data_IF_674298432430
#
_entry.id   IF_674298432430
#
_cell.length_a   1.000
_cell.length_b   1.000
_cell.length_c   1.000
_cell.angle_alpha   90.00
_cell.angle_beta   90.00
_cell.angle_gamma   90.00
#
_symmetry.space_group_name_H-M   'P 1'
#
loop_
_entity.id
_entity.type
_entity.pdbx_description
1 polymer ?
#
# COMPACT_ATOMS: atom_id res chain seq x y z
N UNK A 1 -4.42 19.20 4.15
CA UNK A 1 -4.22 18.00 5.47
C UNK A 1 -5.06 19.18 6.15
N UNK A 2 -5.98 18.56 6.57
CA UNK A 2 -6.69 18.78 8.11
C UNK A 2 -6.34 18.23 9.57
N UNK A 3 -5.95 18.89 10.53
CA UNK A 3 -5.77 18.62 11.56
C UNK A 3 -6.92 17.75 12.18
N UNK A 4 -6.35 16.38 12.84
CA UNK A 4 -7.16 15.75 13.41
C UNK A 4 -8.34 15.24 14.10
N UNK A 5 -8.18 16.48 15.01
CA UNK A 5 -8.90 17.12 15.76
C UNK A 5 -10.69 17.99 14.40
N UNK A 6 -9.76 18.41 14.05
CA UNK A 6 -10.78 19.31 12.65
C UNK A 6 -11.42 18.52 11.76
N UNK A 7 -11.02 17.29 11.52
CA UNK A 7 -11.60 16.82 10.10
C UNK A 7 -13.22 16.24 10.78
N UNK A 8 -13.20 15.72 11.82
CA UNK A 8 -14.40 15.20 11.93
C UNK A 8 -15.97 16.41 12.46
N UNK A 9 -15.70 17.61 13.41
CA UNK A 9 -16.13 18.58 13.07
C UNK A 9 -16.33 19.06 11.38
N UNK A 10 -15.69 19.04 10.71
CA UNK A 10 -15.65 19.69 9.17
C UNK A 10 -16.74 18.26 9.03
N UNK A 11 -16.43 17.19 8.89
CA UNK A 11 -17.23 16.36 7.84
C UNK A 11 -19.10 16.38 8.94
N UNK A 12 -18.91 16.52 9.80
CA UNK A 12 -20.48 16.20 10.53
C UNK A 12 -21.41 17.46 9.50
N UNK A 13 -20.41 18.67 9.74
CA UNK A 13 -20.98 19.99 8.82
C UNK A 13 -21.78 19.73 7.84
N UNK A 14 -20.61 19.39 7.07
CA UNK A 14 -20.77 18.57 5.63
C UNK A 14 -22.01 17.76 5.33
N UNK A 15 -22.46 16.69 6.44
CA UNK A 15 -23.17 16.00 6.04
C UNK A 15 -24.79 16.46 6.79
N UNK A 16 -24.39 17.62 7.95
CA UNK A 16 -25.84 18.20 7.89
C UNK A 16 -26.28 19.34 6.81
N UNK A 17 -25.06 19.63 6.00
CA UNK A 17 -25.54 20.40 4.72
C UNK A 17 -26.06 19.17 3.86
N UNK A 18 -25.74 18.27 3.84
CA UNK A 18 -26.49 17.31 2.70
C UNK A 18 -27.92 16.64 3.24
N UNK A 19 -28.25 17.28 4.50
CA UNK A 19 -29.77 16.25 4.74
C UNK A 19 -29.21 15.36 6.05
N UNK A 20 -28.25 15.24 6.12
CA UNK A 20 -27.90 14.37 7.41
C UNK A 20 -28.28 14.95 8.90
N UNK A 21 -29.42 13.50 9.93
CA UNK A 21 -29.48 13.89 10.99
C UNK A 21 -29.20 13.28 11.77
N UNK A 22 -28.58 13.66 12.74
CA UNK A 22 -27.63 12.53 14.33
C UNK A 22 -26.98 11.57 13.73
N UNK A 23 -25.93 11.56 13.19
CA UNK A 23 -25.41 10.49 12.06
C UNK A 23 -24.25 9.82 12.63
N UNK A 24 -24.65 8.67 13.15
CA UNK A 24 -23.62 7.40 13.78
C UNK A 24 -22.62 7.53 12.99
N UNK A 25 -21.17 7.94 13.83
CA UNK A 25 -19.42 7.45 13.19
C UNK A 25 -19.12 6.32 13.30
N UNK A 26 -18.34 6.24 12.40
CA UNK A 26 -17.88 4.33 12.57
C UNK A 26 -16.54 4.98 11.76
N UNK A 27 -15.83 4.81 12.69
CA UNK A 27 -14.02 4.74 12.47
C UNK A 27 -13.54 3.27 12.25
N UNK A 28 -12.93 3.25 10.84
CA UNK A 28 -12.05 1.91 10.62
C UNK A 28 -10.84 2.14 10.89
N UNK A 29 -10.13 1.81 12.22
CA UNK A 29 -8.23 1.61 12.44
C UNK A 29 -7.95 0.53 11.17
N UNK A 30 -8.88 -0.71 10.95
CA UNK A 30 -7.89 -1.80 10.87
C UNK A 30 -8.52 -2.83 9.48
N UNK A 31 -9.66 -2.97 9.33
CA UNK A 31 -10.34 -3.57 8.12
C UNK A 31 -11.72 -3.06 7.80
N UNK A 32 -12.16 -2.32 6.08
CA UNK A 32 -12.88 -2.05 5.74
C UNK A 32 -14.11 -3.47 5.47
N UNK A 33 -13.58 -4.51 5.74
CA UNK A 33 -14.36 -5.90 5.71
C UNK A 33 -15.69 -5.66 7.03
N UNK A 34 -14.85 -5.14 8.57
CA UNK A 34 -15.40 -5.21 9.39
C UNK A 34 -16.60 -4.25 9.36
N UNK A 35 -16.99 -2.84 8.51
CA UNK A 35 -17.16 -1.94 8.26
C UNK A 35 -18.60 -2.06 7.21
N UNK A 36 -18.14 -3.03 6.17
CA UNK A 36 -19.37 -3.58 5.45
C UNK A 36 -20.07 -4.41 5.81
N UNK A 37 -19.96 -5.14 6.95
CA UNK A 37 -20.63 -6.21 7.61
C UNK A 37 -21.52 -5.33 8.76
N UNK A 38 -20.93 -4.35 9.36
CA UNK A 38 -22.16 -3.47 10.00
C UNK A 38 -22.78 -2.74 9.38
N UNK A 39 -22.32 -2.22 8.08
CA UNK A 39 -23.20 -1.31 7.09
C UNK A 39 -24.32 -2.56 6.06
N UNK A 40 -24.26 -3.77 6.14
CA UNK A 40 -25.15 -4.88 5.34
C UNK A 40 -26.83 -4.97 6.17
N UNK A 41 -27.95 -5.39 5.09
CA UNK A 41 -29.08 -5.13 5.61
C UNK A 41 -29.26 -6.68 6.11
N UNK A 42 -29.33 -6.90 7.55
CA UNK A 42 -29.98 -8.00 8.10
C UNK A 42 -28.59 -8.76 8.79
N UNK A 43 -27.61 -7.80 9.13
CA UNK A 43 -26.64 -8.07 10.27
C UNK A 43 -26.43 -7.87 11.64
N UNK A 44 -27.64 -7.98 12.07
CA UNK A 44 -28.18 -7.63 13.36
C UNK A 44 -29.73 -8.18 14.04
N UNK A 45 -29.38 -8.64 15.20
CA UNK A 45 -30.23 -9.49 16.06
C UNK A 45 -31.87 -8.95 16.28
N UNK A 46 -32.53 -9.89 16.71
CA UNK A 46 -34.28 -9.17 16.24
C UNK A 46 -34.75 -8.47 17.49
N UNK A 47 -33.86 -7.68 17.81
CA UNK A 47 -34.13 -6.88 19.27
C UNK A 47 -33.76 -5.81 19.30
N UNK A 48 -32.76 -5.10 18.19
CA UNK A 48 -32.33 -3.66 18.09
C UNK A 48 -33.94 -3.11 16.94
N UNK A 49 -34.43 -2.48 18.00
CA UNK A 49 -35.34 -1.28 16.81
C UNK A 49 -34.82 -0.81 15.70
N UNK A 50 -35.87 -0.71 14.41
CA UNK A 50 -35.24 0.11 13.28
C UNK A 50 -34.37 1.39 13.25
N UNK A 51 -33.23 0.85 13.50
CA UNK A 51 -32.41 2.20 14.25
C UNK A 51 -32.12 2.65 12.19
N UNK A 52 -33.14 3.21 11.67
CA UNK A 52 -32.73 4.51 10.75
C UNK A 52 -31.81 5.41 10.70
N UNK A 53 -30.70 5.57 11.37
CA UNK A 53 -29.62 6.12 11.90
C UNK A 53 -28.99 6.54 10.73
N UNK A 54 -28.51 7.68 10.27
CA UNK A 54 -28.00 7.97 8.97
C UNK A 54 -26.34 7.68 9.38
N UNK A 55 -25.56 7.47 8.34
CA UNK A 55 -23.76 6.61 9.18
C UNK A 55 -22.95 7.63 8.24
N UNK A 56 -22.04 7.67 8.70
CA UNK A 56 -20.51 8.75 8.53
C UNK A 56 -19.41 7.43 8.79
N UNK A 57 -19.30 7.08 8.16
CA UNK A 57 -17.88 5.96 7.76
C UNK A 57 -16.64 6.52 7.61
N UNK A 58 -15.63 6.58 8.13
CA UNK A 58 -13.95 7.12 7.87
C UNK A 58 -13.07 6.01 7.92
N UNK A 59 -12.56 5.72 6.44
CA UNK A 59 -11.38 4.99 6.19
C UNK A 59 -10.61 5.65 6.25
N UNK A 60 -9.50 5.44 7.24
CA UNK A 60 -8.33 5.97 7.56
C UNK A 60 -7.57 5.17 7.86
N UNK A 61 -6.60 4.73 6.58
CA UNK A 61 -5.03 4.44 6.83
C UNK A 61 -3.34 5.23 7.67
N UNK A 62 -3.29 4.77 8.82
CA UNK A 62 -2.39 5.72 9.71
C UNK A 62 -0.66 5.16 8.93
N UNK A 63 -0.28 6.05 8.51
CA UNK A 63 1.40 6.21 7.82
C UNK A 63 2.36 7.74 9.16
N UNK A 64 3.01 6.85 9.38
CA UNK A 64 3.68 7.84 10.14
C UNK A 64 4.85 8.66 9.17
N UNK A 65 4.70 10.20 9.67
CA UNK A 65 5.62 10.86 8.72
C UNK A 65 6.77 10.61 8.45
N UNK A 66 7.23 10.27 7.44
CA UNK A 66 8.50 10.52 6.92
C UNK A 66 9.35 11.91 5.91
N UNK A 67 10.20 12.44 6.21
CA UNK A 67 10.92 13.57 5.92
C UNK A 67 10.87 13.25 4.51
N UNK A 68 11.65 12.00 4.02
CA UNK A 68 12.12 11.43 3.17
C UNK A 68 10.96 10.83 1.76
N UNK A 69 9.69 10.90 2.19
CA UNK A 69 9.07 10.58 0.81
C UNK A 69 9.44 11.68 -0.52
N UNK A 70 9.75 10.71 -1.61
CA UNK A 70 9.75 11.73 -2.91
C UNK A 70 11.67 11.60 -3.03
N UNK A 71 12.40 11.48 -2.02
CA UNK A 71 13.97 11.41 -2.08
C UNK A 71 14.05 9.88 -2.18
N UNK A 72 15.22 9.81 -3.45
CA UNK A 72 15.27 8.43 -3.70
C UNK A 72 16.34 7.82 -3.00
N UNK A 73 17.18 8.76 -2.16
CA UNK A 73 17.89 8.55 -1.03
C UNK A 73 17.94 8.77 0.76
N UNK A 74 16.51 8.16 1.13
CA UNK A 74 16.42 8.11 2.37
C UNK A 74 17.61 7.86 3.42
N UNK A 75 18.82 8.06 3.88
CA UNK A 75 19.19 6.78 4.84
C UNK A 75 18.05 6.24 5.69
N UNK A 76 18.42 5.30 5.46
CA UNK A 76 17.40 4.38 6.90
C UNK A 76 18.18 5.06 8.33
N UNK A 77 18.16 5.57 8.78
CA UNK A 77 18.52 6.29 10.00
C UNK A 77 17.68 6.33 11.48
N UNK A 78 16.00 6.85 11.27
CA UNK A 78 15.59 7.15 12.41
C UNK A 78 14.33 6.59 13.03
N UNK A 79 13.60 6.07 12.20
CA UNK A 79 12.35 5.17 12.86
C UNK A 79 12.72 3.66 12.58
N UNK A 80 13.20 2.89 12.04
CA UNK A 80 14.17 1.32 12.13
C UNK A 80 14.39 1.27 14.02
N UNK A 81 12.95 1.53 14.55
CA UNK A 81 12.64 0.72 15.99
C UNK A 81 11.88 0.13 16.05
N UNK A 82 11.00 -0.40 14.74
CA UNK A 82 10.07 -1.50 14.74
C UNK A 82 10.44 -2.83 15.47
N UNK A 83 10.23 -2.38 17.06
CA UNK A 83 10.12 -4.04 17.55
C UNK A 83 9.85 -5.07 16.86
N UNK A 84 10.88 -5.91 16.66
CA UNK A 84 10.24 -7.26 15.61
C UNK A 84 9.25 -7.94 16.78
N UNK A 85 8.09 -7.38 17.16
CA UNK A 85 6.77 -8.16 17.66
C UNK A 85 6.74 -9.43 17.43
N UNK A 86 6.43 -10.40 17.71
CA UNK A 86 6.00 -11.70 17.27
C UNK A 86 4.32 -11.62 16.71
N UNK A 87 3.81 -10.81 16.65
CA UNK A 87 2.34 -10.33 16.71
C UNK A 87 2.14 -10.15 15.23
N UNK A 88 0.93 -10.72 14.91
CA UNK A 88 -0.01 -9.70 13.54
C UNK A 88 0.50 -8.65 13.41
N UNK A 89 1.24 -8.00 11.88
CA UNK A 89 1.25 -6.99 11.66
C UNK A 89 0.14 -5.75 11.72
N UNK A 90 0.51 -4.68 11.99
CA UNK A 90 -0.44 -3.87 12.70
C UNK A 90 -0.93 -2.77 11.49
N UNK A 91 -0.05 -2.36 10.89
CA UNK A 91 -0.38 -1.62 9.88
C UNK A 91 0.05 -2.45 7.87
N UNK A 92 0.01 -2.01 6.81
CA UNK A 92 0.38 -2.45 5.82
C UNK A 92 1.89 -2.04 5.42
N UNK A 93 2.29 -0.47 5.91
CA UNK A 93 4.20 -1.24 6.72
C UNK A 93 5.02 -1.85 6.76
N UNK A 94 4.11 -1.92 8.23
CA UNK A 94 4.56 -3.18 8.87
C UNK A 94 5.06 -4.51 8.04
N UNK A 95 3.84 -4.61 7.51
CA UNK A 95 3.39 -6.33 6.77
C UNK A 95 4.57 -6.54 5.73
N UNK A 96 5.00 -4.73 5.01
CA UNK A 96 5.61 -5.28 3.82
C UNK A 96 6.93 -5.03 4.34
N UNK A 97 7.55 -4.48 5.54
CA UNK A 97 9.02 -4.15 5.86
C UNK A 97 9.56 -5.10 5.78
N UNK A 98 9.60 -6.40 5.75
CA UNK A 98 10.31 -8.20 5.50
C UNK A 98 10.69 -8.09 3.98
N UNK A 99 9.30 -7.49 3.15
CA UNK A 99 9.75 -7.89 1.77
C UNK A 99 10.56 -6.51 0.90
N UNK A 100 10.45 -5.65 1.66
CA UNK A 100 11.41 -4.22 1.35
C UNK A 100 12.82 -4.47 1.65
N UNK A 101 13.15 -5.40 2.34
CA UNK A 101 14.65 -5.58 2.90
C UNK A 101 15.34 -6.45 2.01
N UNK A 102 14.54 -7.74 1.52
CA UNK A 102 14.56 -9.09 0.24
C UNK A 102 15.05 -7.89 -0.51
N UNK A 103 13.80 -7.19 -1.31
CA UNK A 103 14.14 -6.29 -2.48
C UNK A 103 15.57 -5.69 -2.32
N UNK A 104 15.55 -4.57 -1.47
CA UNK A 104 16.77 -4.44 -1.34
C UNK A 104 17.79 -4.69 -1.56
N UNK A 105 18.17 -5.99 -0.86
CA UNK A 105 19.37 -6.90 -0.48
C UNK A 105 19.68 -7.53 -1.90
N UNK A 106 18.75 -7.89 -2.93
CA UNK A 106 18.51 -8.41 -4.42
C UNK A 106 18.97 -6.96 -5.08
N UNK A 107 18.55 -6.23 -4.86
CA UNK A 107 19.21 -4.68 -5.72
C UNK A 107 20.60 -4.44 -5.45
N UNK A 108 21.07 -4.83 -4.56
CA UNK A 108 22.36 -4.43 -4.18
C UNK A 108 23.42 -5.63 -4.28
N UNK A 109 23.31 -7.17 -4.28
CA UNK A 109 23.73 -8.08 -4.34
C UNK A 109 23.64 -8.80 -6.02
N UNK A 110 22.61 -8.25 -6.61
CA UNK A 110 22.60 -9.25 -7.91
C UNK A 110 23.12 -7.80 -8.98
N UNK A 111 24.26 -8.58 -9.72
CA UNK A 111 25.31 -7.66 -10.13
C UNK A 111 25.46 -7.77 -11.49
N UNK A 112 25.50 -6.76 -12.37
CA UNK A 112 25.37 -6.64 -13.91
C UNK A 112 27.04 -6.06 -14.02
N UNK A 113 27.90 -7.24 -15.27
CA UNK A 113 28.97 -6.80 -15.52
C UNK A 113 29.63 -7.44 -16.94
N UNK A 114 30.67 -7.45 -17.29
CA UNK A 114 31.17 -8.33 -18.93
C UNK A 114 32.14 -9.23 -18.01
N UNK A 115 32.45 -10.46 -18.46
CA UNK A 115 33.05 -11.29 -18.48
C UNK A 115 34.31 -10.82 -18.99
N UNK A 116 35.35 -12.55 -18.69
CA UNK A 116 36.86 -12.17 -19.39
C UNK A 116 36.77 -11.91 -20.81
N UNK A 117 35.50 -12.50 -21.59
CA UNK A 117 35.77 -12.15 -22.74
C UNK A 117 34.75 -10.99 -23.58
N UNK A 118 34.67 -9.97 -22.53
CA UNK A 118 33.46 -8.84 -22.65
C UNK A 118 31.94 -8.92 -22.93
N UNK A 119 31.61 -10.22 -22.55
CA UNK A 119 30.00 -10.19 -23.30
C UNK A 119 29.29 -10.39 -21.82
N UNK A 120 28.35 -9.64 -21.84
CA UNK A 120 27.29 -9.02 -20.94
C UNK A 120 26.76 -10.01 -20.30
N UNK A 121 27.08 -10.58 -18.78
CA UNK A 121 26.88 -11.34 -17.40
C UNK A 121 26.06 -10.62 -16.07
N UNK A 122 25.25 -11.69 -15.86
CA UNK A 122 24.58 -11.12 -14.70
C UNK A 122 24.90 -12.46 -13.45
N UNK A 123 25.46 -11.78 -12.32
CA UNK A 123 25.87 -12.43 -11.30
C UNK A 123 24.79 -12.25 -9.71
N UNK A 124 23.81 -13.40 -9.75
CA UNK A 124 23.15 -14.11 -8.83
C UNK A 124 23.49 -14.51 -7.73
N UNK A 125 22.98 -14.16 -6.36
CA UNK A 125 22.84 -15.55 -5.38
C UNK A 125 22.13 -16.83 -5.44
N UNK A 126 22.46 -17.74 -5.70
CA UNK A 126 21.94 -19.15 -5.73
C UNK A 126 20.86 -19.03 -5.04
N UNK A 127 20.76 -18.44 -4.00
CA UNK A 127 19.05 -18.49 -3.42
C UNK A 127 17.78 -17.69 -3.78
N UNK A 128 18.45 -16.83 -4.13
CA UNK A 128 17.34 -16.05 -5.07
C UNK A 128 17.05 -16.27 -6.68
N UNK A 129 17.92 -17.45 -6.98
CA UNK A 129 17.44 -17.87 -8.24
C UNK A 129 16.49 -19.52 -8.30
N UNK A 130 17.17 -20.30 -7.24
CA UNK A 130 16.44 -21.53 -6.87
C UNK A 130 15.19 -21.13 -5.49
N UNK A 131 14.71 -20.26 -5.09
CA UNK A 131 13.77 -19.73 -4.19
C UNK A 131 13.84 -20.83 -2.98
N UNK A 132 14.94 -21.22 -2.97
CA UNK A 132 15.23 -22.67 -1.67
C UNK A 132 15.95 -22.35 -0.06
N UNK A 133 16.24 -20.70 0.10
CA UNK A 133 16.97 -20.23 1.56
C UNK A 133 16.29 -19.85 1.76
N UNK A 134 15.41 -19.74 2.35
CA UNK A 134 14.52 -19.33 3.72
C UNK A 134 13.61 -19.87 4.61
N UNK A 135 14.74 -20.25 5.49
CA UNK A 135 14.42 -20.53 6.95
C UNK A 135 13.10 -19.87 7.28
N UNK A 136 12.68 -18.58 6.71
CA UNK A 136 12.01 -17.70 6.95
C UNK A 136 10.70 -17.62 6.05
N UNK A 137 10.29 -18.53 5.42
CA UNK A 137 8.52 -18.99 4.97
C UNK A 137 8.23 -17.96 3.86
N UNK A 138 8.92 -17.16 3.89
CA UNK A 138 8.51 -16.29 2.41
C UNK A 138 10.19 -15.54 2.18
N UNK A 139 10.85 -15.95 0.50
CA UNK A 139 12.01 -15.03 -0.30
C UNK A 139 11.60 -15.04 -1.37
N UNK A 140 12.21 -13.47 -1.72
CA UNK A 140 12.61 -12.87 -3.20
C UNK A 140 12.90 -14.09 -3.82
N UNK A 141 12.27 -14.58 -5.23
CA UNK A 141 12.84 -15.41 -6.48
C UNK A 141 12.88 -14.16 -7.58
N UNK A 142 14.34 -14.58 -8.43
CA UNK A 142 14.48 -13.44 -9.45
C UNK A 142 13.88 -14.21 -10.58
N UNK A 143 12.90 -14.38 -11.48
CA UNK A 143 12.79 -14.90 -12.64
C UNK A 143 13.69 -14.42 -14.10
N UNK A 144 14.50 -15.90 -13.57
CA UNK A 144 15.63 -16.12 -14.76
C UNK A 144 15.72 -15.84 -15.94
N UNK A 145 14.08 -16.53 -16.16
CA UNK A 145 13.57 -16.78 -17.19
C UNK A 145 13.66 -14.89 -18.76
N UNK A 146 13.47 -14.72 -17.77
CA UNK A 146 13.13 -12.98 -18.00
C UNK A 146 14.65 -11.96 -18.29
N UNK A 147 15.35 -12.48 -17.33
CA UNK A 147 17.17 -12.06 -17.43
C UNK A 147 18.00 -12.54 -18.31
N UNK A 148 18.12 -14.30 -17.96
CA UNK A 148 19.47 -14.74 -18.74
C UNK A 148 18.74 -15.56 -19.83
N UNK A 149 19.42 -15.94 -20.65
CA UNK A 149 19.49 -16.47 -22.10
C UNK A 149 18.78 -18.09 -21.04
N UNK A 150 18.22 -18.78 -22.20
CA UNK A 150 17.97 -20.44 -21.44
C UNK A 150 19.13 -21.04 -21.91
N UNK A 151 19.67 -21.60 -21.12
CA UNK A 151 20.45 -22.96 -21.11
C UNK A 151 22.01 -22.28 -21.21
N UNK A 152 22.57 -22.18 -20.21
CA UNK A 152 23.88 -22.02 -19.98
C UNK A 152 24.38 -21.12 -18.19
N UNK A 153 24.32 -21.83 -17.10
CA UNK A 153 24.61 -21.53 -16.31
C UNK A 153 26.16 -21.55 -16.32
N UNK A 154 26.51 -20.42 -16.33
CA UNK A 154 28.75 -20.66 -17.03
C UNK A 154 29.14 -20.93 -15.99
N UNK A 155 29.10 -20.89 -14.57
CA UNK A 155 30.00 -21.11 -13.54
C UNK A 155 29.05 -21.11 -11.97
N UNK A 156 29.34 -21.78 -11.17
CA UNK A 156 29.28 -21.64 -10.12
C UNK A 156 30.37 -21.72 -9.13
N UNK A 157 30.92 -20.18 -8.72
CA UNK A 157 32.06 -19.70 -8.08
C UNK A 157 31.55 -20.42 -6.56
N UNK A 158 31.82 -20.99 -5.76
CA UNK A 158 31.82 -21.79 -4.55
C UNK A 158 33.53 -21.20 -3.70
N UNK A 159 32.97 -19.62 -3.10
CA UNK A 159 34.11 -19.21 -2.22
C UNK A 159 33.06 -19.11 -1.00
N UNK A 160 33.06 -19.72 0.15
CA UNK A 160 32.42 -19.73 1.59
C UNK A 160 31.77 -18.97 1.54
N UNK A 161 30.50 -19.27 2.29
CA UNK A 161 29.23 -19.11 2.78
C UNK A 161 28.36 -18.57 1.90
N UNK A 162 28.14 -18.29 0.85
CA UNK A 162 27.35 -17.38 -0.65
C UNK A 162 27.77 -18.54 -2.03
N UNK A 163 26.62 -19.39 -2.18
CA UNK A 163 27.20 -19.42 -3.95
C UNK A 163 26.41 -18.31 -4.72
N UNK A 164 27.27 -17.88 -5.58
CA UNK A 164 26.62 -17.25 -6.55
C UNK A 164 26.83 -17.99 -8.09
N UNK A 165 25.81 -17.49 -8.98
CA UNK A 165 25.43 -17.82 -10.51
C UNK A 165 25.77 -16.80 -11.46
N UNK A 166 26.90 -17.17 -12.03
CA UNK A 166 26.26 -15.79 -13.32
C UNK A 166 26.12 -16.56 -14.10
N UNK A 167 25.41 -15.93 -15.07
CA UNK A 167 24.47 -15.56 -15.68
C UNK A 167 24.40 -15.22 -16.94
N UNK A 168 24.06 -15.86 -18.56
CA UNK A 168 24.37 -14.80 -19.84
C UNK A 168 23.26 -13.83 -19.69
N UNK A 169 22.78 -12.68 -19.89
CA UNK A 169 22.08 -12.08 -20.11
C UNK A 169 21.29 -12.13 -21.27
N UNK A 170 19.90 -12.32 -21.45
CA UNK A 170 19.15 -12.57 -22.31
C UNK A 170 18.63 -11.07 -23.15
N UNK A 171 18.91 -11.19 -24.54
CA UNK A 171 18.94 -10.15 -25.20
C UNK A 171 17.71 -9.02 -24.92
N UNK A 172 16.34 -9.48 -24.85
CA UNK A 172 15.45 -8.58 -24.61
C UNK A 172 15.71 -7.58 -23.51
N UNK A 173 16.45 -8.21 -22.28
CA UNK A 173 16.90 -7.64 -20.86
C UNK A 173 17.84 -6.47 -21.35
N UNK A 174 18.81 -7.14 -22.11
CA UNK A 174 19.99 -5.92 -22.63
C UNK A 174 19.51 -4.67 -23.52
N UNK A 175 18.53 -4.80 -24.09
CA UNK A 175 18.31 -4.17 -24.55
C UNK A 175 16.90 -3.14 -23.65
N UNK A 176 16.50 -3.86 -22.44
CA UNK A 176 15.86 -2.71 -21.90
C UNK A 176 16.94 -1.73 -20.83
N UNK A 177 18.14 -2.33 -20.67
CA UNK A 177 19.43 -1.77 -19.88
C UNK A 177 19.98 -1.06 -21.07
N UNK A 178 19.82 -0.68 -21.78
CA UNK A 178 20.27 -0.15 -23.19
C UNK A 178 19.20 1.25 -22.87
N UNK A 179 18.44 1.11 -23.09
CA UNK A 179 16.64 2.12 -23.05
C UNK A 179 16.82 2.74 -22.05
N UNK A 180 17.31 2.07 -21.02
CA UNK A 180 17.44 2.83 -19.56
C UNK A 180 19.12 3.53 -19.36
N UNK A 181 19.78 3.92 -20.67
CA UNK A 181 21.24 4.25 -20.22
C UNK A 181 21.91 3.44 -19.34
N UNK A 182 21.94 2.36 -19.45
CA UNK A 182 23.12 1.65 -18.47
C UNK A 182 24.49 1.34 -19.00
N UNK A 183 25.69 1.78 -18.63
CA UNK A 183 26.77 1.67 -19.63
C UNK A 183 27.31 0.65 -19.19
N UNK A 184 27.59 -0.63 -20.11
CA UNK A 184 28.59 -1.61 -19.44
C UNK A 184 30.05 -0.62 -19.40
N UNK A 185 30.78 -1.37 -18.12
CA UNK A 185 32.01 -1.19 -17.96
C UNK A 185 32.88 -2.23 -17.89
N UNK A 186 33.85 -2.85 -18.76
CA UNK A 186 34.51 -3.71 -18.14
C UNK A 186 35.43 -3.98 -17.39
N UNK A 187 35.40 -5.08 -16.93
CA UNK A 187 36.06 -5.48 -15.35
C UNK A 187 35.33 -4.57 -14.53
N UNK A 188 34.39 -4.47 -14.21
CA UNK A 188 33.46 -3.34 -13.03
C UNK A 188 32.00 -4.46 -13.37
N UNK A 189 31.70 -4.95 -11.88
CA UNK A 189 30.73 -4.94 -11.81
C UNK A 189 29.54 -4.01 -10.94
N UNK A 190 28.50 -3.77 -11.46
CA UNK A 190 27.54 -2.67 -11.18
C UNK A 190 26.40 -3.32 -10.41
N UNK A 191 25.55 -3.02 -9.16
CA UNK A 191 24.36 -3.83 -8.62
C UNK A 191 23.61 -3.33 -9.79
N UNK A 192 22.59 -3.76 -9.67
CA UNK A 192 21.40 -3.70 -10.58
C UNK A 192 20.74 -2.82 -9.85
N UNK A 193 20.47 -2.46 -8.99
CA UNK A 193 19.56 -0.83 -7.86
C UNK A 193 18.33 -1.05 -8.68
N UNK A 194 17.80 0.06 -9.60
CA UNK A 194 16.37 0.54 -9.66
C UNK A 194 16.66 -0.66 -11.64
N UNK A 195 16.90 -1.15 -11.94
CA UNK A 195 17.11 -2.00 -13.20
C UNK A 195 16.37 -3.61 -12.64
N UNK A 196 16.25 -3.67 -11.42
CA UNK A 196 15.34 -4.95 -10.62
C UNK A 196 13.92 -4.90 -10.56
N UNK A 197 13.22 -4.72 -11.92
CA UNK A 197 11.92 -3.91 -11.63
C UNK A 197 10.91 -5.08 -11.16
N UNK A 198 9.49 -4.73 -11.09
CA UNK A 198 8.48 -5.88 -10.48
C UNK A 198 8.29 -6.57 -11.06
N UNK A 199 8.81 -6.93 -12.61
CA UNK A 199 8.38 -8.19 -13.23
C UNK A 199 9.39 -8.86 -13.65
N UNK A 200 10.56 -8.63 -12.88
CA UNK A 200 12.23 -9.75 -12.96
C UNK A 200 12.03 -10.53 -11.86
N UNK A 201 11.17 -10.39 -10.34
CA UNK A 201 11.00 -10.94 -9.65
C UNK A 201 9.77 -11.50 -8.99
N UNK A 202 9.43 -12.67 -8.01
CA UNK A 202 8.31 -12.23 -6.99
C UNK A 202 8.44 -13.33 -6.14
N UNK A 203 7.54 -13.13 -4.78
CA UNK A 203 7.21 -13.56 -3.96
C UNK A 203 6.85 -15.04 -3.53
N UNK A 204 7.91 -15.91 -3.22
CA UNK A 204 7.66 -17.00 -3.03
C UNK A 204 7.34 -17.71 -1.51
N UNK A 205 6.65 -18.43 -0.50
CA UNK A 205 6.99 -19.34 0.10
C UNK A 205 6.15 -19.69 0.97
N UNK A 206 5.71 -20.47 2.12
CA UNK A 206 5.09 -21.13 3.16
C UNK A 206 4.27 -20.12 3.88
N UNK A 207 4.78 -19.08 4.43
CA UNK A 207 4.06 -18.31 5.47
C UNK A 207 2.66 -18.03 5.11
N UNK A 208 1.72 -18.30 4.19
CA UNK A 208 0.21 -18.48 3.93
C UNK A 208 0.07 -19.50 4.69
N UNK A 209 0.54 -20.26 5.29
CA UNK A 209 0.21 -21.16 7.11
C UNK A 209 -1.05 -20.77 7.46
N UNK A 210 -1.69 -19.40 7.37
CA UNK A 210 -3.36 -18.38 7.99
C UNK A 210 -3.71 -18.39 6.58
N UNK A 211 -5.17 -19.16 6.74
CA UNK A 211 -5.62 -19.06 5.84
C UNK A 211 -6.15 -17.72 4.87
N UNK A 212 -5.73 -16.31 5.44
CA UNK A 212 -6.07 -15.24 4.80
C UNK A 212 -4.37 -14.85 4.94
N UNK A 213 -3.79 -14.00 4.06
CA UNK A 213 -2.75 -12.86 4.70
C UNK A 213 -3.58 -12.09 5.31
N UNK A 214 -2.62 -11.23 6.71
CA UNK A 214 -3.49 -9.96 7.45
C UNK A 214 -4.37 -8.96 6.21
N UNK A 215 -3.16 -8.84 4.89
CA UNK A 215 -3.14 -7.99 3.86
C UNK A 215 -3.31 -8.96 2.82
N UNK A 216 -3.75 -9.41 2.00
CA UNK A 216 -4.26 -9.85 0.92
C UNK A 216 -4.16 -9.44 -0.01
N UNK A 217 -5.23 -8.07 -0.37
CA UNK A 217 -4.76 -6.91 -1.54
C UNK A 217 -3.12 -6.16 -1.35
N UNK A 218 -2.68 -6.21 -0.79
CA UNK A 218 -0.72 -5.76 -0.65
C UNK A 218 -0.14 -6.95 -0.39
N UNK A 219 -0.59 -7.87 -0.22
CA UNK A 219 0.38 -9.22 -0.53
C UNK A 219 0.22 -9.13 -2.05
N UNK A 220 -0.91 -9.62 -3.09
CA UNK A 220 -0.91 -9.56 -4.60
C UNK A 220 -0.06 -8.28 -5.32
N UNK A 221 0.02 -7.38 -5.05
CA UNK A 221 0.54 -6.27 -5.75
C UNK A 221 2.20 -6.64 -4.96
N UNK A 222 2.81 -7.14 -3.95
CA UNK A 222 3.96 -7.17 -3.12
C UNK A 222 4.94 -6.33 -4.83
N UNK A 223 4.93 -7.34 -5.64
CA UNK A 223 6.28 -6.97 -6.03
C UNK A 223 6.59 -5.33 -6.55
N UNK A 224 5.35 -4.82 -7.04
CA UNK A 224 5.01 -3.30 -7.48
C UNK A 224 4.97 -2.59 -6.21
N UNK A 225 4.59 -3.00 -5.24
CA UNK A 225 4.70 -1.45 -3.90
C UNK A 225 6.21 -1.65 -3.53
N UNK A 226 7.14 -2.84 -3.10
CA UNK A 226 8.29 -3.08 -2.72
C UNK A 226 9.46 -2.35 -3.72
N UNK A 227 9.05 -1.81 -4.98
CA UNK A 227 9.87 -1.44 -5.98
C UNK A 227 9.49 -0.12 -5.81
N UNK A 228 8.33 0.09 -5.36
CA UNK A 228 7.78 1.71 -5.64
C UNK A 228 8.61 2.56 -4.68
N UNK A 229 8.94 3.87 -5.05
CA UNK A 229 9.54 4.86 -4.93
C UNK A 229 9.14 5.45 -3.12
N UNK A 230 8.50 5.17 -2.77
CA UNK A 230 7.37 5.08 -1.52
C UNK A 230 6.28 4.04 -1.05
N UNK A 231 7.26 2.64 -1.23
CA UNK A 231 6.88 1.28 -0.57
C UNK A 231 5.74 1.46 0.40
N UNK A 232 6.28 2.63 1.35
CA UNK A 232 5.14 2.41 2.95
C UNK A 232 3.93 3.11 2.17
N UNK A 233 3.81 3.99 1.54
CA UNK A 233 3.02 5.11 1.04
C UNK A 233 1.77 4.29 -0.24
N UNK A 234 2.75 3.42 -0.87
CA UNK A 234 1.94 2.26 -2.56
C UNK A 234 1.22 1.46 -1.00
N UNK A 235 1.96 0.42 -0.32
CA UNK A 235 1.26 -0.42 0.64
C UNK A 235 -0.29 0.26 1.24
N UNK A 236 0.25 1.80 1.83
CA UNK A 236 -0.73 1.91 2.69
C UNK A 236 -2.36 2.63 1.72
N UNK A 237 -1.95 3.04 0.59
CA UNK A 237 -3.28 3.51 -0.47
C UNK A 237 -3.95 2.08 -1.29
N UNK A 238 -3.19 0.85 -1.23
CA UNK A 238 -3.48 -0.15 -1.77
C UNK A 238 -4.64 -1.23 -1.14
N UNK A 239 -4.03 -0.53 0.29
CA UNK A 239 -5.24 -1.40 0.79
C UNK A 239 -6.26 -0.19 1.15
N UNK A 240 -6.09 1.11 1.47
CA UNK A 240 -7.03 2.03 1.72
C UNK A 240 -8.41 1.87 0.35
N UNK A 241 -7.53 2.14 -0.51
CA UNK A 241 -8.34 1.71 -2.07
C UNK A 241 -9.31 0.52 -1.93
N UNK A 242 -8.92 -1.14 -1.70
CA UNK A 242 -9.46 -2.17 -1.76
C UNK A 242 -10.38 -1.86 -0.90
N UNK A 243 -10.09 -1.16 0.78
CA UNK A 243 -11.53 -1.36 1.70
C UNK A 243 -12.33 0.05 1.04
N UNK A 244 -12.47 0.71 0.58
CA UNK A 244 -13.14 2.25 0.23
C UNK A 244 -14.04 1.65 -0.99
N UNK A 245 -13.33 0.56 -2.02
CA UNK A 245 -13.88 0.15 -3.07
C UNK A 245 -15.08 -0.83 -2.54
N UNK A 246 -14.95 -1.65 -1.75
CA UNK A 246 -15.80 -2.52 -0.53
C UNK A 246 -17.14 -1.95 0.31
N UNK A 247 -16.28 -0.93 0.69
CA UNK A 247 -17.86 -0.11 1.08
C UNK A 247 -18.40 0.52 0.24
N UNK A 248 -18.18 1.15 -0.86
CA UNK A 248 -19.10 1.66 -1.88
C UNK A 248 -19.88 0.55 -2.71
N UNK A 249 -19.36 -0.31 -3.11
CA UNK A 249 -19.99 -1.33 -3.66
C UNK A 249 -21.32 -2.18 -2.13
N UNK A 250 -20.86 -2.21 -1.16
CA UNK A 250 -21.63 -2.21 -0.13
C UNK A 250 -23.10 -1.56 -0.04
N UNK A 251 -22.49 0.39 -0.29
CA UNK A 251 -23.88 1.44 -0.42
C UNK A 251 -24.38 0.82 -1.75
N UNK A 252 -23.74 0.30 -2.92
CA UNK A 252 -24.57 -0.11 -4.20
C UNK A 252 -25.48 -1.05 -3.63
N UNK A 253 -25.10 -2.32 -2.81
CA UNK A 253 -25.91 -3.01 -2.48
C UNK A 253 -26.97 -2.78 -1.68
N UNK A 254 -26.93 -1.65 -1.33
CA UNK A 254 -28.10 -1.62 -0.30
C UNK A 254 -29.37 -1.25 -1.10
N UNK A 255 -30.68 -1.84 -1.01
CA UNK A 255 -31.72 -1.55 -2.07
C UNK A 255 -32.36 -0.26 -1.60
N UNK A 256 -33.62 -0.22 -2.30
CA UNK A 256 -34.26 1.35 -2.25
C UNK A 256 -34.86 1.08 -0.97
N UNK A 257 -35.07 0.10 -0.40
CA UNK A 257 -35.35 0.27 1.04
C UNK A 257 -34.55 0.55 2.51
N UNK A 258 -33.36 0.60 2.15
CA UNK A 258 -32.80 1.50 2.96
C UNK A 258 -32.93 2.77 3.24
N UNK A 259 -33.26 3.18 3.83
CA UNK A 259 -33.60 4.54 4.12
C UNK A 259 -32.34 5.66 5.07
N UNK A 260 -31.56 4.72 5.12
CA UNK A 260 -30.53 5.86 5.59
C UNK A 260 -29.92 6.75 4.66
N UNK A 261 -29.04 7.67 5.23
CA UNK A 261 -27.84 8.62 4.32
C UNK A 261 -26.89 7.92 4.55
N UNK A 262 -26.18 7.34 3.99
CA UNK A 262 -24.82 6.70 4.29
C UNK A 262 -23.78 8.18 3.43
N UNK A 263 -22.68 8.20 4.22
CA UNK A 263 -21.30 9.09 3.55
C UNK A 263 -19.86 7.89 4.00
N UNK A 264 -19.07 7.52 2.92
CA UNK A 264 -17.71 6.81 3.43
C UNK A 264 -16.60 7.96 2.92
N UNK A 265 -15.87 8.59 4.40
CA UNK A 265 -14.73 8.70 3.47
C UNK A 265 -13.22 8.36 3.54
N UNK A 266 -12.66 8.16 2.64
CA UNK A 266 -11.46 7.71 2.90
C UNK A 266 -10.17 8.59 2.83
N UNK A 267 -9.13 8.33 3.72
CA UNK A 267 -8.26 9.27 3.84
C UNK A 267 -7.23 8.63 4.50
N UNK A 268 -5.89 9.20 4.43
CA UNK A 268 -4.29 9.20 5.07
C UNK A 268 -4.42 9.80 6.55
N UNK A 269 -3.74 9.04 7.39
CA UNK A 269 -3.85 9.66 9.08
C UNK A 269 -2.24 9.72 9.14
N UNK A 270 -1.56 10.84 8.51
CA UNK A 270 -0.09 11.12 8.95
C UNK A 270 -0.24 11.27 10.49
N UNK A 271 0.79 10.58 10.84
CA UNK A 271 1.09 10.82 12.18
C UNK A 271 2.72 11.34 12.21
N UNK A 272 2.78 12.73 13.13
CA UNK A 272 3.78 13.43 13.49
C UNK A 272 4.48 13.01 14.38
N UNK A 273 4.05 12.37 15.07
CA UNK A 273 4.96 11.73 16.53
C UNK A 273 6.33 11.75 16.18
N UNK A 274 6.71 11.34 15.38
CA UNK A 274 8.37 10.85 14.93
C UNK A 274 8.98 12.75 15.17
N UNK A 275 8.24 13.59 14.71
CA UNK A 275 8.94 14.66 13.90
C UNK A 275 9.03 15.73 14.83
N UNK A 276 10.10 16.11 15.19
CA UNK A 276 10.61 17.88 16.54
C UNK A 276 9.40 17.99 17.26
N UNK A 277 9.23 17.00 17.84
CA UNK A 277 8.31 17.51 19.24
C UNK A 277 6.80 17.60 18.74
N UNK A 278 6.22 17.39 17.50
CA UNK A 278 4.99 17.67 17.43
C UNK A 278 4.28 16.16 17.68
N UNK A 279 3.31 16.61 18.72
CA UNK A 279 2.44 15.68 18.72
C UNK A 279 0.83 15.20 17.59
N UNK A 280 0.84 16.16 16.96
CA UNK A 280 -0.06 16.26 16.13
C UNK A 280 -0.17 15.49 14.89
N UNK A 281 -1.73 14.58 14.84
CA UNK A 281 -2.01 13.87 12.96
C UNK A 281 -3.02 14.47 12.36
N UNK A 282 -2.43 14.86 11.20
CA UNK A 282 -3.60 15.01 9.72
C UNK A 282 -4.06 14.24 9.51
N UNK A 283 -5.36 14.50 8.66
CA UNK A 283 -5.86 13.66 8.25
C UNK A 283 -6.07 14.34 6.93
N UNK A 284 -5.55 13.38 5.53
CA UNK A 284 -6.12 14.02 4.03
C UNK A 284 -6.91 12.94 3.50
N UNK A 285 -8.21 13.92 3.36
CA UNK A 285 -9.05 13.50 2.77
C UNK A 285 -8.52 12.81 1.21
N UNK A 286 -8.91 11.57 1.01
CA UNK A 286 -8.59 11.17 -0.81
C UNK A 286 -9.80 11.08 -1.26
N UNK A 287 -10.95 10.26 -1.01
CA UNK A 287 -12.03 10.61 -1.62
C UNK A 287 -13.34 9.80 -0.57
N UNK A 288 -14.44 10.27 -1.27
CA UNK A 288 -15.80 9.87 -0.59
C UNK A 288 -16.59 9.54 -1.24
N UNK A 289 -17.45 8.66 -1.09
CA UNK A 289 -18.69 8.03 -1.65
C UNK A 289 -19.90 8.47 -0.91
N UNK A 290 -21.10 8.63 -1.37
CA UNK A 290 -22.44 8.89 -0.24
C UNK A 290 -23.46 8.52 -1.38
N UNK A 291 -24.44 8.00 0.04
CA UNK A 291 -26.00 7.54 -0.62
C UNK A 291 -27.12 8.75 0.05
N UNK A 292 -27.71 9.24 -0.56
CA UNK A 292 -28.99 9.64 -0.03
C UNK A 292 -29.69 9.31 0.08
N UNK A 293 -30.85 9.06 0.90
CA UNK A 293 -32.30 8.47 0.96
C UNK A 293 -33.50 9.19 -0.07
N UNK A 294 -34.05 9.13 -0.35
CA UNK A 294 -35.44 9.83 -1.35
C UNK A 294 -34.71 10.54 -2.95
N UNK A 295 -33.65 9.83 -2.65
CA UNK A 295 -32.98 10.22 -4.39
C UNK A 295 -33.28 9.10 -5.59
N UNK A 296 -34.46 9.61 -6.18
CA UNK A 296 -34.32 8.31 -7.33
C UNK A 296 -33.21 7.75 -7.28
N UNK A 297 -33.56 6.37 -7.12
CA UNK A 297 -32.34 5.30 -8.01
C UNK A 297 -30.61 4.86 -7.66
N UNK A 298 -30.74 4.38 -6.12
CA UNK A 298 -29.18 3.78 -6.17
C UNK A 298 -28.10 4.50 -6.15
N UNK A 299 -28.08 5.95 -6.29
CA UNK A 299 -26.88 6.53 -7.41
C UNK A 299 -25.54 7.10 -6.12
N UNK A 300 -24.61 6.67 -5.96
CA UNK A 300 -23.80 6.66 -5.23
C UNK A 300 -22.99 7.69 -5.96
N UNK A 301 -22.79 8.65 -5.27
CA UNK A 301 -22.18 9.91 -5.40
C UNK A 301 -20.79 9.77 -4.85
N UNK A 302 -19.41 9.72 -5.73
CA UNK A 302 -18.18 9.98 -5.49
C UNK A 302 -17.96 11.36 -5.95
N UNK A 303 -17.35 11.56 -4.47
CA UNK A 303 -16.86 12.96 -4.19
C UNK A 303 -14.99 12.77 -4.68
N UNK A 304 -14.34 13.15 -5.02
CA UNK A 304 -12.94 12.97 -5.59
C UNK A 304 -12.35 14.18 -4.62
N UNK A 305 -10.58 13.66 -4.19
CA UNK A 305 -10.03 14.80 -3.48
C UNK A 305 -10.12 16.12 -3.34
N UNK A 306 -10.29 16.73 -4.41
CA UNK A 306 -10.15 18.13 -4.93
C UNK A 306 -11.63 18.88 -4.12
N UNK A 307 -12.66 18.15 -4.64
CA UNK A 307 -13.85 18.75 -4.63
C UNK A 307 -14.22 18.09 -3.02
N UNK A 308 -13.95 17.75 -2.58
CA UNK A 308 -14.12 16.78 -0.96
C UNK A 308 -13.55 17.28 -0.17
N UNK A 309 -12.14 18.27 -0.44
CA UNK A 309 -11.53 19.31 0.15
C UNK A 309 -12.04 20.70 0.33
N UNK A 310 -12.93 21.20 -0.97
CA UNK A 310 -13.12 22.17 -1.08
C UNK A 310 -14.30 22.22 -0.12
N UNK A 311 -14.95 21.25 -0.75
CA UNK A 311 -16.48 20.78 0.58
C UNK A 311 -15.91 20.64 2.01
N UNK A 312 -15.47 20.46 2.45
CA UNK A 312 -14.79 20.27 3.77
C UNK A 312 -14.05 22.15 4.18
N UNK A 313 -13.76 22.75 3.64
CA UNK A 313 -12.91 23.81 3.76
C UNK A 313 -14.13 24.80 3.34
N UNK A 314 -15.10 25.04 2.83
CA UNK A 314 -16.35 26.13 2.65
C UNK A 314 -17.07 26.14 3.36
N UNK A 315 -17.38 25.05 4.14
CA UNK A 315 -18.08 25.20 5.55
C UNK A 315 -17.71 25.85 7.11
N UNK A 316 -16.85 26.21 6.94
CA UNK A 316 -16.11 27.18 7.78
C UNK A 316 -16.95 28.11 7.73
N UNK A 317 -17.46 28.84 6.55
CA UNK A 317 -17.22 30.07 6.39
C UNK A 317 -18.88 30.65 6.70
N UNK A 318 -19.90 29.92 6.78
CA UNK A 318 -21.16 30.08 6.96
C UNK A 318 -21.83 30.58 8.60
N UNK A 319 -20.52 30.56 9.53
CA UNK A 319 -20.55 30.59 11.23
C UNK A 319 -20.13 31.94 11.63
N UNK A 320 -20.00 33.00 10.88
CA UNK A 320 -19.63 34.24 11.57
C UNK A 320 -20.05 35.15 10.95
N UNK A 321 -21.23 35.00 10.50
CA UNK A 321 -22.18 36.12 9.81
C UNK A 321 -23.67 36.38 10.26
N UNK A 322 -23.78 35.88 11.36
CA UNK A 322 -25.39 36.10 12.23
C UNK A 322 -24.59 37.36 13.97
N UNK A 323 -24.08 38.11 13.70
CA UNK A 323 -24.49 39.16 14.85
C UNK A 323 -25.45 40.28 13.93
#
# INVERSE_FOLDING_TARGET
MIPAYDFLPRLKKLCFSLGFNDPVVTRSGETAKNMADHLAPGSRGPDDGKDEHDHIAILAATIPYEQNWGAYIGLPGQQIRLSSGTGMPATPADFIAPYIRQYRFAQEHIRLGCDSAGRPVIIVPDFLVSGKDTTAGVGLQVNVARIAQPGETSQRTSSTARSLVTLTLAAHFRQTLKDKNFSWQSGIFSPIGEHLTPELFSFTGESWITDSPAFPEVAAMMPWIVAHKTPHLAATLVHLQTGFSGVCETFAATGPEDLRNLICVAGLEIDMQGFRGRKERYFVPWQACWKRHGYCYGNIYPLLQDDLFVALMNFNRMGSGAE
#
